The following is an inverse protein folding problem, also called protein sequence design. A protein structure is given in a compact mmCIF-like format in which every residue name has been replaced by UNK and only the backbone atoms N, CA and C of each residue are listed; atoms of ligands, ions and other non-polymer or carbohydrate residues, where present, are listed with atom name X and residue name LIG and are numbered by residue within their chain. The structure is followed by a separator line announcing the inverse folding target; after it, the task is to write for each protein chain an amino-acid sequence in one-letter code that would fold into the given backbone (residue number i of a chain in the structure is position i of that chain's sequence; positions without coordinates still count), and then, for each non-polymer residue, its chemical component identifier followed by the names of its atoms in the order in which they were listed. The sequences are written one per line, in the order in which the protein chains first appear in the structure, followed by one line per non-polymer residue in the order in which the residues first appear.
data_IF_078373675986
#
_entry.id   IF_078373675986
#
_cell.length_a   1.000
_cell.length_b   1.000
_cell.length_c   1.000
_cell.angle_alpha   90.00
_cell.angle_beta   90.00
_cell.angle_gamma   90.00
#
_symmetry.space_group_name_H-M   'P 1'
#
loop_
_entity.id
_entity.type
_entity.pdbx_description
1 polymer ?
#
# COMPACT_ATOMS: atom_id res chain seq x y z
N UNK A 1 -11.48 -50.07 26.34
CA UNK A 1 -11.90 -49.52 27.20
C UNK A 1 -10.90 -47.90 27.41
N UNK A 2 -11.73 -47.03 26.49
CA UNK A 2 -10.88 -45.89 26.25
C UNK A 2 -11.37 -44.75 27.27
N UNK A 3 -10.68 -44.72 28.17
CA UNK A 3 -10.97 -43.65 29.37
C UNK A 3 -10.51 -42.41 29.26
N UNK A 4 -11.62 -41.46 29.19
CA UNK A 4 -12.25 -40.40 29.11
C UNK A 4 -11.37 -39.33 29.57
N UNK A 5 -10.14 -38.33 28.87
CA UNK A 5 -9.12 -37.33 29.63
C UNK A 5 -10.81 -36.45 30.32
N UNK A 6 -10.66 -36.54 31.28
CA UNK A 6 -11.27 -35.52 32.73
C UNK A 6 -11.39 -33.95 32.22
N UNK A 7 -12.21 -33.35 31.24
CA UNK A 7 -11.64 -31.61 31.10
C UNK A 7 -11.74 -31.09 32.46
N UNK A 8 -10.58 -30.38 32.92
CA UNK A 8 -10.87 -29.51 33.94
C UNK A 8 -11.70 -28.14 33.81
N UNK A 9 -12.66 -28.06 35.11
CA UNK A 9 -13.51 -26.66 34.61
C UNK A 9 -12.38 -25.38 34.39
N UNK A 10 -12.48 -24.86 33.32
CA UNK A 10 -11.86 -23.28 33.67
C UNK A 10 -12.49 -22.15 34.33
N UNK A 11 -11.66 -22.33 35.45
CA UNK A 11 -12.65 -20.92 36.20
C UNK A 11 -12.00 -19.77 35.63
N UNK A 12 -13.02 -18.71 34.72
CA UNK A 12 -12.72 -17.75 35.19
C UNK A 12 -12.45 -16.95 35.87
N UNK A 13 -11.67 -16.71 36.86
CA UNK A 13 -11.12 -15.60 37.52
C UNK A 13 -11.23 -14.31 37.35
N UNK A 14 -12.13 -12.97 37.67
CA UNK A 14 -11.81 -11.85 37.11
C UNK A 14 -11.33 -11.04 38.69
N UNK A 15 -10.00 -10.75 39.05
CA UNK A 15 -9.50 -10.43 39.83
C UNK A 15 -10.04 -8.72 39.98
N UNK A 16 -10.34 -7.85 40.93
CA UNK A 16 -10.50 -6.46 41.07
C UNK A 16 -9.19 -6.24 41.96
N UNK A 17 -8.31 -4.86 41.11
CA UNK A 17 -7.33 -4.38 42.03
C UNK A 17 -7.73 -3.17 42.83
N UNK A 18 -6.67 -2.91 43.60
CA UNK A 18 -7.14 -1.79 44.71
C UNK A 18 -6.91 -0.34 43.75
N UNK A 19 -7.86 0.17 43.28
CA UNK A 19 -8.10 1.10 42.79
C UNK A 19 -8.53 2.65 43.06
N UNK A 20 -7.84 3.67 43.01
CA UNK A 20 -7.90 5.19 43.41
C UNK A 20 -7.40 5.96 43.16
N UNK A 21 -7.48 7.85 42.86
CA UNK A 21 -7.19 8.91 42.52
C UNK A 21 -5.50 8.69 43.20
N UNK A 22 -4.41 9.32 42.49
CA UNK A 22 -3.48 9.80 42.69
C UNK A 22 -3.21 10.41 43.82
N UNK A 23 -4.24 12.02 44.52
CA UNK A 23 -4.50 12.58 45.27
C UNK A 23 -4.73 11.65 46.77
N UNK A 24 -5.81 10.79 46.47
CA UNK A 24 -6.39 9.34 47.47
C UNK A 24 -5.59 8.92 47.79
N UNK A 25 -4.61 8.56 46.82
CA UNK A 25 -3.33 7.50 47.08
C UNK A 25 -1.93 8.26 47.94
N UNK A 26 -1.88 9.60 47.45
CA UNK A 26 -0.74 10.36 48.12
C UNK A 26 -1.22 10.68 49.72
N UNK A 27 -2.82 11.25 49.87
CA UNK A 27 -3.67 11.29 51.41
C UNK A 27 -3.58 10.19 52.21
N UNK A 28 -3.54 9.18 51.90
CA UNK A 28 -3.86 7.51 52.35
C UNK A 28 -2.28 7.18 52.74
N UNK A 29 -1.52 7.48 51.69
CA UNK A 29 -0.10 6.87 51.74
C UNK A 29 0.13 5.74 52.25
N UNK A 30 -0.53 4.80 52.20
CA UNK A 30 -0.48 3.26 52.66
C UNK A 30 0.71 2.72 52.02
N UNK A 31 1.65 1.61 53.46
CA UNK A 31 2.76 0.79 52.67
C UNK A 31 1.89 -0.23 52.05
N UNK A 32 2.35 -0.42 50.46
CA UNK A 32 1.35 -1.34 50.01
C UNK A 32 2.32 -2.72 50.28
N UNK A 33 1.80 -4.15 50.40
CA UNK A 33 2.28 -5.07 50.46
C UNK A 33 3.28 -6.05 49.60
N UNK A 34 4.29 -6.33 49.54
CA UNK A 34 5.18 -7.28 48.99
C UNK A 34 4.39 -7.95 47.63
N UNK A 35 4.56 -7.50 46.17
CA UNK A 35 4.13 -7.63 44.95
C UNK A 35 2.59 -7.69 44.96
N UNK A 36 1.98 -6.99 45.84
CA UNK A 36 0.46 -6.60 45.59
C UNK A 36 0.75 -5.17 44.67
N UNK A 37 -0.25 -5.23 43.40
CA UNK A 37 -0.71 -4.54 42.47
C UNK A 37 -1.40 -3.57 42.62
N UNK A 38 -1.47 -2.42 42.57
CA UNK A 38 -2.02 -1.64 43.12
C UNK A 38 -2.44 -0.81 41.61
N UNK A 39 -3.45 0.07 41.36
CA UNK A 39 -3.86 0.69 39.90
C UNK A 39 -4.20 2.55 40.54
N UNK A 40 -3.28 3.28 40.06
CA UNK A 40 -3.81 4.45 40.29
C UNK A 40 -3.99 5.31 39.23
N UNK A 41 -4.96 6.20 39.34
CA UNK A 41 -5.75 7.21 38.18
C UNK A 41 -5.10 8.28 38.58
N UNK A 42 -3.72 8.73 37.51
CA UNK A 42 -3.34 9.88 37.43
C UNK A 42 -3.94 11.46 36.50
N UNK A 43 -3.42 12.21 36.52
CA UNK A 43 -4.41 13.21 35.62
C UNK A 43 -3.25 12.74 34.14
N UNK A 44 -2.26 12.02 33.85
CA UNK A 44 -1.79 11.56 32.74
C UNK A 44 -2.31 10.03 32.13
N UNK A 45 -3.14 9.69 32.77
CA UNK A 45 -3.55 8.38 32.35
C UNK A 45 -3.62 7.22 34.09
N UNK A 46 -3.57 6.11 33.74
CA UNK A 46 -4.08 4.95 34.49
C UNK A 46 -2.56 4.52 34.80
N UNK A 47 -2.08 4.37 35.36
CA UNK A 47 -0.25 3.75 36.25
C UNK A 47 -0.62 2.67 37.39
N UNK A 48 0.56 1.94 37.22
CA UNK A 48 0.65 1.06 38.32
C UNK A 48 1.58 1.10 39.13
N UNK A 49 1.02 0.47 40.22
CA UNK A 49 2.74 0.72 41.53
C UNK A 49 2.80 -0.98 41.76
N UNK A 50 3.32 -1.19 42.14
CA UNK A 50 4.00 -2.76 42.88
C UNK A 50 4.48 -2.33 44.70
N UNK A 51 3.79 -2.55 45.27
CA UNK A 51 4.28 -2.40 46.51
C UNK A 51 5.51 -3.90 46.72
N UNK A 52 6.89 -2.99 48.11
CA UNK A 52 7.80 -3.50 47.97
C UNK A 52 7.73 -4.32 49.78
N UNK A 53 6.68 -4.22 50.30
CA UNK A 53 6.18 -4.62 51.66
C UNK A 53 6.78 -3.03 52.71
N UNK A 54 7.60 -2.61 52.13
CA UNK A 54 8.34 -1.41 52.96
C UNK A 54 7.97 0.20 52.69
N UNK A 55 7.84 0.31 51.80
CA UNK A 55 7.69 1.61 51.23
C UNK A 55 6.64 1.84 51.31
N UNK A 56 6.40 3.54 51.66
CA UNK A 56 4.61 3.56 51.92
C UNK A 56 4.75 4.52 49.95
N UNK A 57 3.10 4.38 50.09
CA UNK A 57 2.90 4.79 48.12
C UNK A 57 3.56 5.55 47.76
N UNK A 58 3.93 7.05 47.90
CA UNK A 58 4.47 8.43 47.68
C UNK A 58 5.78 7.69 47.33
N UNK A 59 6.22 6.90 48.06
CA UNK A 59 7.98 6.15 47.65
C UNK A 59 8.13 5.35 47.07
N UNK A 60 7.40 4.65 46.44
CA UNK A 60 6.53 3.38 45.26
C UNK A 60 6.96 4.46 44.35
N UNK A 61 8.02 3.80 43.23
CA UNK A 61 8.26 4.04 41.95
C UNK A 61 7.02 3.18 41.37
N UNK A 62 6.54 4.26 40.25
CA UNK A 62 5.52 3.43 38.86
C UNK A 62 5.91 2.70 37.85
N UNK A 63 5.65 1.80 37.55
CA UNK A 63 6.12 0.06 36.95
C UNK A 63 6.19 0.68 36.11
N UNK A 64 5.83 1.80 35.19
CA UNK A 64 6.25 1.85 33.95
C UNK A 64 7.62 2.74 33.49
N UNK A 65 7.76 3.57 34.64
CA UNK A 65 8.96 4.57 34.69
C UNK A 65 10.54 4.93 34.53
N UNK A 66 11.00 3.74 34.35
CA UNK A 66 12.49 3.51 34.26
C UNK A 66 12.65 2.98 32.95
N UNK A 67 12.73 4.00 31.77
CA UNK A 67 13.17 4.16 30.78
C UNK A 67 13.50 5.50 30.43
N UNK A 68 14.64 6.47 31.54
CA UNK A 68 14.87 7.92 31.17
C UNK A 68 15.71 7.94 30.07
N UNK A 69 15.57 8.60 29.41
CA UNK A 69 16.51 9.16 28.19
C UNK A 69 17.37 10.47 28.53
N UNK A 70 18.18 10.50 28.16
CA UNK A 70 18.83 11.88 28.34
C UNK A 70 18.55 12.70 27.34
N UNK A 71 17.93 13.80 27.59
CA UNK A 71 18.03 15.55 26.54
C UNK A 71 18.94 15.41 26.49
N UNK A 72 20.31 15.26 26.87
CA UNK A 72 21.48 16.16 26.40
C UNK A 72 22.62 15.31 27.00
N UNK A 73 23.96 14.95 25.73
CA UNK A 73 24.98 14.33 26.24
C UNK A 73 26.03 14.41 27.92
N UNK A 74 25.59 13.75 28.95
CA UNK A 74 26.03 13.90 29.98
C UNK A 74 27.72 13.25 30.28
N UNK A 75 28.39 13.55 31.05
CA UNK A 75 29.22 12.84 31.31
C UNK A 75 28.67 12.45 32.80
N UNK A 76 27.74 12.84 33.68
CA UNK A 76 27.11 12.44 34.89
C UNK A 76 26.19 11.62 34.88
N UNK A 77 25.42 10.95 33.52
CA UNK A 77 24.58 10.58 33.51
C UNK A 77 24.30 9.39 34.60
N UNK A 78 23.32 8.88 34.96
CA UNK A 78 22.57 7.21 35.68
C UNK A 78 21.91 6.57 34.35
N UNK A 79 21.14 6.90 34.04
CA UNK A 79 20.24 6.83 33.16
C UNK A 79 20.48 5.33 32.31
N UNK A 80 19.02 4.92 32.06
CA UNK A 80 19.63 3.24 31.11
C UNK A 80 19.87 3.65 30.06
N UNK A 81 19.58 4.21 29.21
CA UNK A 81 19.91 4.46 27.78
C UNK A 81 21.34 5.07 27.97
N UNK A 82 22.47 4.71 28.04
CA UNK A 82 23.74 5.29 28.18
C UNK A 82 24.09 6.18 27.61
N UNK A 83 24.38 7.46 27.44
CA UNK A 83 24.37 8.60 27.08
C UNK A 83 26.18 8.90 27.13
N UNK A 84 26.61 8.35 28.71
CA UNK A 84 27.96 8.23 30.02
C UNK A 84 28.90 7.29 28.36
N UNK A 85 27.95 6.41 28.16
CA UNK A 85 28.99 5.15 27.21
C UNK A 85 29.26 6.46 25.90
N UNK A 86 28.16 6.72 25.29
CA UNK A 86 28.42 7.58 24.27
C UNK A 86 29.32 9.00 24.03
N UNK A 87 29.01 9.61 25.00
CA UNK A 87 30.11 10.82 26.18
C UNK A 87 31.54 10.12 26.10
N UNK A 88 31.62 9.34 26.77
CA UNK A 88 33.22 8.93 27.12
C UNK A 88 33.59 7.92 25.69
N UNK A 89 33.01 7.63 24.97
CA UNK A 89 33.49 7.09 23.19
C UNK A 89 33.99 8.68 22.27
N UNK A 90 33.28 9.20 22.52
CA UNK A 90 32.76 10.76 22.08
C UNK A 90 34.17 11.33 22.40
N UNK A 91 34.59 12.00 23.78
CA UNK A 91 35.09 11.88 24.26
C UNK A 91 36.70 11.92 24.27
N UNK A 92 36.37 10.20 23.82
CA UNK A 92 38.05 9.35 23.91
C UNK A 92 38.35 9.48 22.53
N UNK A 93 37.88 9.75 21.58
CA UNK A 93 37.70 9.97 20.26
C UNK A 93 38.34 11.60 19.90
N UNK A 94 38.28 12.83 21.00
CA UNK A 94 37.90 14.21 20.77
C UNK A 94 39.96 14.32 21.63
N UNK A 95 40.03 13.46 22.51
CA UNK A 95 40.95 13.57 23.27
C UNK A 95 42.26 12.50 23.46
N UNK A 96 41.95 11.56 21.80
CA UNK A 96 43.21 11.50 21.52
C UNK A 96 43.57 12.34 20.03
N UNK A 97 44.24 12.99 20.88
CA UNK A 97 45.29 14.29 20.58
C UNK A 97 46.12 13.46 19.64
N UNK A 98 45.72 13.69 18.16
CA UNK A 98 46.60 13.02 17.51
C UNK A 98 47.62 14.05 16.72
N UNK A 99 48.75 14.03 17.47
CA UNK A 99 49.94 14.84 17.32
C UNK A 99 50.40 14.07 16.54
N UNK A 100 50.72 14.73 15.53
CA UNK A 100 51.60 14.78 14.32
C UNK A 100 53.09 15.30 14.55
N UNK A 101 53.93 14.29 14.19
CA UNK A 101 55.76 14.31 14.26
C UNK A 101 55.71 15.66 13.50
N UNK A 102 56.80 16.50 13.99
CA UNK A 102 57.11 17.14 12.17
C UNK A 102 57.99 16.40 11.19
N UNK A 103 58.17 16.65 9.92
CA UNK A 103 58.29 15.82 9.02
C UNK A 103 59.83 16.16 9.11
N UNK A 104 60.38 15.02 8.79
CA UNK A 104 62.62 15.03 8.89
C UNK A 104 62.27 14.17 8.01
N UNK A 105 63.72 14.73 7.86
CA UNK A 105 64.54 13.70 6.11
C UNK A 105 64.38 11.70 6.69
N UNK A 106 63.67 11.55 7.53
CA UNK A 106 63.66 9.80 8.31
C UNK A 106 62.20 9.59 8.39
N UNK A 107 61.36 10.62 8.74
CA UNK A 107 59.47 10.36 9.53
C UNK A 107 58.99 11.49 8.75
N UNK A 108 57.80 10.78 8.37
CA UNK A 108 56.38 11.31 7.81
C UNK A 108 55.87 12.41 8.84
N UNK A 109 55.53 13.62 8.53
CA UNK A 109 54.87 14.12 9.65
C UNK A 109 53.73 14.88 8.10
N UNK A 110 53.30 15.99 8.60
CA UNK A 110 51.97 16.63 7.54
C UNK A 110 52.36 16.31 5.46
N UNK A 111 54.03 16.09 5.96
CA UNK A 111 54.59 15.59 4.25
C UNK A 111 55.08 14.82 4.74
N UNK A 112 55.56 13.75 3.26
CA UNK A 112 56.32 12.91 3.45
C UNK A 112 57.82 13.39 3.11
N UNK A 113 58.66 12.70 4.11
CA UNK A 113 60.24 12.24 4.02
C UNK A 113 60.86 13.26 2.33
N UNK A 114 60.30 12.53 1.02
CA UNK A 114 60.29 12.65 0.05
C UNK A 114 59.75 14.24 -0.15
N UNK A 115 59.08 15.11 -0.11
CA UNK A 115 58.31 16.20 0.13
C UNK A 115 59.33 16.94 1.01
N UNK A 116 59.29 16.91 2.08
CA UNK A 116 60.21 17.52 2.83
C UNK A 116 61.75 17.57 2.54
N UNK A 117 62.62 16.47 2.16
CA UNK A 117 63.91 16.01 1.69
C UNK A 117 63.68 17.43 0.03
N UNK A 118 63.18 17.73 -0.77
CA UNK A 118 63.11 18.63 -1.71
C UNK A 118 62.60 20.10 -1.21
N UNK A 119 62.23 20.37 0.25
CA UNK A 119 62.27 21.73 0.64
C UNK A 119 63.61 22.24 1.39
N UNK A 120 64.30 20.56 2.18
CA UNK A 120 64.87 21.30 3.56
C UNK A 120 66.63 21.77 2.87
N UNK A 121 66.85 21.90 2.10
CA UNK A 121 68.08 22.67 1.50
C UNK A 121 67.72 24.07 0.78
N UNK A 122 66.78 24.60 0.82
CA UNK A 122 66.42 25.75 0.68
C UNK A 122 66.88 26.64 1.40
N UNK A 123 67.50 27.82 0.93
CA UNK A 123 68.07 28.82 2.14
C UNK A 123 66.60 29.64 2.16
N UNK A 124 66.56 29.78 3.65
CA UNK A 124 65.02 31.17 3.81
C UNK A 124 65.59 32.24 2.58
N UNK A 125 64.64 32.80 1.92
CA UNK A 125 64.77 33.64 1.03
C UNK A 125 65.41 33.79 -0.33
N UNK A 126 65.83 32.30 -0.42
CA UNK A 126 66.25 31.65 -2.12
C UNK A 126 65.31 32.68 -3.02
N UNK A 127 66.23 32.98 -4.20
CA UNK A 127 65.59 33.46 -5.69
C UNK A 127 65.09 32.65 -6.48
N UNK A 128 63.51 32.75 -6.67
CA UNK A 128 63.09 32.20 -7.24
C UNK A 128 63.89 31.77 -8.92
N UNK A 129 64.14 31.00 -9.78
CA UNK A 129 64.69 30.74 -10.52
C UNK A 129 63.47 29.96 -11.96
N UNK A 130 63.14 30.33 -12.64
CA UNK A 130 62.19 30.03 -14.10
C UNK A 130 62.54 30.23 -15.01
N UNK A 131 62.00 29.43 -16.02
CA UNK A 131 62.07 29.10 -17.46
C UNK A 131 62.02 30.63 -18.61
N UNK A 132 62.68 31.61 -18.49
CA UNK A 132 62.03 32.86 -19.88
C UNK A 132 61.61 32.50 -21.13
N UNK A 133 60.69 32.96 -21.32
CA UNK A 133 60.51 32.79 -23.19
C UNK A 133 61.60 33.83 -23.50
N UNK A 134 62.43 34.34 -23.46
CA UNK A 134 63.56 35.15 -24.05
C UNK A 134 64.70 33.83 -24.13
N UNK A 135 65.15 33.95 -25.34
CA UNK A 135 66.38 32.51 -25.74
C UNK A 135 67.54 33.49 -24.95
N UNK A 136 68.40 32.67 -24.23
CA UNK A 136 69.43 33.37 -23.59
C UNK A 136 69.35 34.22 -22.14
N UNK A 137 67.78 34.27 -21.48
CA UNK A 137 67.66 34.78 -20.33
C UNK A 137 66.70 33.89 -19.51
N UNK A 138 67.34 33.82 -18.13
CA UNK A 138 66.64 33.28 -16.78
C UNK A 138 65.84 34.04 -15.99
N UNK A 139 64.30 34.06 -15.63
CA UNK A 139 63.98 34.26 -14.54
C UNK A 139 64.25 34.63 -13.39
N UNK A 140 65.14 35.77 -12.81
CA UNK A 140 65.28 35.63 -11.35
C UNK A 140 64.17 36.42 -10.89
N UNK A 141 63.04 36.01 -9.60
CA UNK A 141 62.06 36.79 -9.05
C UNK A 141 61.51 37.57 -10.14
N UNK A 142 61.12 36.92 -11.00
CA UNK A 142 60.08 37.35 -11.99
C UNK A 142 60.60 38.32 -12.99
N UNK A 143 62.35 38.73 -12.79
CA UNK A 143 62.61 39.66 -13.72
C UNK A 143 63.64 38.42 -14.62
N UNK A 144 63.82 38.59 -16.24
CA UNK A 144 64.64 38.76 -17.17
C UNK A 144 66.00 38.68 -16.93
N UNK A 145 66.84 38.32 -16.42
CA UNK A 145 68.35 37.99 -16.26
C UNK A 145 68.94 37.33 -17.29
N UNK A 146 69.72 38.28 -18.16
CA UNK A 146 70.82 37.81 -19.11
C UNK A 146 72.12 36.53 -18.72
N UNK A 147 71.96 35.43 -19.71
CA UNK A 147 72.71 34.42 -18.82
C UNK A 147 73.81 34.22 -20.12
N UNK A 148 72.96 34.19 -21.29
CA UNK A 148 73.65 34.34 -22.65
C UNK A 148 73.25 35.19 -23.60
N UNK A 149 74.05 35.85 -24.25
CA UNK A 149 74.59 36.76 -25.45
C UNK A 149 74.32 35.85 -26.60
N UNK A 150 73.77 36.19 -27.02
CA UNK A 150 74.37 35.39 -28.64
C UNK A 150 74.25 36.39 -29.80
N UNK A 151 75.96 36.84 -30.43
CA UNK A 151 76.19 37.55 -31.41
C UNK A 151 75.22 38.16 -32.20
N UNK A 152 74.62 39.47 -32.28
CA UNK A 152 73.99 39.31 -33.50
C UNK A 152 74.03 39.28 -34.33
N UNK A 153 73.52 38.92 -35.17
CA UNK A 153 73.53 38.58 -36.52
C UNK A 153 74.76 37.59 -37.13
N UNK A 154 74.30 36.06 -38.08
CA UNK A 154 75.06 35.72 -38.72
C UNK A 154 75.23 35.98 -40.50
N UNK A 155 76.23 36.03 -41.00
CA UNK A 155 76.43 36.71 -42.17
C UNK A 155 76.26 35.11 -42.84
N UNK A 156 75.59 35.25 -44.06
CA UNK A 156 75.13 34.10 -44.94
C UNK A 156 76.90 33.35 -45.71
N UNK A 157 77.86 34.09 -45.13
CA UNK A 157 79.38 33.33 -45.82
C UNK A 157 79.47 32.13 -44.63
N UNK A 158 78.53 31.83 -44.16
CA UNK A 158 78.74 30.81 -43.00
C UNK A 158 77.35 29.16 -43.45
N UNK A 159 76.87 29.80 -44.87
CA UNK A 159 75.95 29.06 -45.28
C UNK A 159 76.43 28.34 -46.33
N UNK A 160 78.10 28.52 -46.98
CA UNK A 160 78.78 27.70 -47.66
C UNK A 160 78.22 26.01 -47.64
N UNK A 161 78.66 25.79 -46.45
CA UNK A 161 78.54 24.28 -46.10
C UNK A 161 77.51 23.73 -45.91
N UNK A 162 76.23 24.64 -45.97
CA UNK A 162 74.82 24.09 -45.81
C UNK A 162 74.58 23.57 -47.46
N UNK A 163 75.00 24.70 -48.52
CA UNK A 163 74.66 23.92 -49.56
C UNK A 163 75.70 22.73 -49.92
N UNK A 164 76.72 22.83 -49.83
CA UNK A 164 77.44 21.57 -49.90
C UNK A 164 76.82 20.18 -49.35
N UNK A 165 76.03 20.64 -48.23
CA UNK A 165 75.43 19.73 -47.20
C UNK A 165 74.31 18.93 -48.17
N UNK A 166 73.52 20.09 -48.58
CA UNK A 166 72.25 19.96 -49.21
C UNK A 166 72.72 19.36 -50.70
N UNK A 167 73.25 19.62 -51.52
CA UNK A 167 73.83 19.04 -52.81
C UNK A 167 73.85 17.39 -52.34
N UNK A 168 75.16 16.92 -51.29
CA UNK A 168 75.38 15.35 -51.16
C UNK A 168 74.07 15.02 -50.35
N UNK A 169 73.03 15.74 -50.15
CA UNK A 169 71.68 14.82 -49.24
C UNK A 169 70.87 14.80 -50.21
N UNK A 170 70.89 15.80 -51.65
CA UNK A 170 69.82 15.24 -52.68
C UNK A 170 70.70 14.42 -53.50
N UNK A 171 71.23 12.98 -53.26
CA UNK A 171 71.23 12.30 -54.42
C UNK A 171 70.41 11.93 -55.29
N UNK A 172 70.82 13.25 -56.74
CA UNK A 172 69.42 12.98 -57.44
C UNK A 172 69.61 12.39 -58.67
N UNK A 173 70.83 10.88 -57.92
CA UNK A 173 71.29 9.52 -59.05
C UNK A 173 71.29 8.32 -58.30
N UNK A 174 69.18 7.73 -58.54
CA UNK A 174 68.67 6.90 -58.46
C UNK A 174 68.78 6.24 -56.83
N UNK A 175 67.30 5.86 -56.50
CA UNK A 175 66.77 5.06 -55.68
C UNK A 175 66.53 5.61 -53.85
N UNK A 176 66.61 6.77 -54.09
CA UNK A 176 66.32 6.81 -51.97
C UNK A 176 65.09 8.61 -52.88
N UNK A 177 64.15 7.77 -53.14
CA UNK A 177 62.71 8.42 -53.23
C UNK A 177 62.10 7.78 -52.14
N UNK A 178 61.46 8.51 -51.52
CA UNK A 178 61.11 8.31 -50.38
C UNK A 178 59.83 7.46 -50.82
N UNK A 179 59.75 6.40 -51.97
CA UNK A 179 58.82 5.81 -52.55
C UNK A 179 59.75 5.02 -53.55
N UNK A 180 59.92 3.88 -54.04
CA UNK A 180 60.48 3.54 -55.54
C UNK A 180 59.93 4.15 -56.33
N UNK A 181 60.99 3.34 -57.45
CA UNK A 181 60.21 3.65 -58.85
C UNK A 181 58.89 3.23 -59.33
N UNK A 182 58.60 2.00 -59.01
CA UNK A 182 58.12 1.31 -58.88
C UNK A 182 56.49 1.40 -58.31
N UNK A 183 56.38 2.13 -56.79
CA UNK A 183 55.72 2.91 -56.49
C UNK A 183 55.14 4.50 -56.98
N UNK A 184 55.96 4.89 -57.46
CA UNK A 184 55.93 6.63 -58.26
C UNK A 184 55.27 6.35 -59.44
N UNK A 185 55.59 5.08 -60.36
CA UNK A 185 54.69 4.45 -61.56
C UNK A 185 53.07 4.04 -60.77
N UNK A 186 52.68 3.45 -59.95
CA UNK A 186 51.62 2.82 -59.45
C UNK A 186 50.63 4.44 -59.47
N UNK A 187 52.12 5.03 -58.72
CA UNK A 187 50.93 6.52 -57.99
C UNK A 187 50.82 7.44 -59.06
N UNK A 188 51.57 7.40 -59.97
CA UNK A 188 51.22 8.26 -61.62
C UNK A 188 50.31 7.83 -61.99
N UNK A 189 50.04 6.28 -62.28
CA UNK A 189 48.58 5.70 -62.58
C UNK A 189 47.31 5.78 -62.04
N UNK A 190 47.03 6.53 -61.43
CA UNK A 190 46.22 7.18 -59.81
C UNK A 190 45.69 8.71 -60.57
N UNK A 191 44.99 8.14 -61.28
CA UNK A 191 44.31 9.64 -61.74
C UNK A 191 43.20 10.21 -60.74
N UNK A 192 43.39 11.70 -61.07
CA UNK A 192 42.47 12.82 -60.05
C UNK A 192 41.54 12.01 -59.39
N UNK A 193 41.61 11.77 -57.99
CA UNK A 193 39.66 11.72 -57.53
C UNK A 193 39.90 10.02 -57.70
N UNK A 194 40.98 9.19 -57.96
CA UNK A 194 40.58 7.82 -58.15
C UNK A 194 40.61 7.33 -56.22
N UNK A 195 40.81 7.96 -55.07
CA UNK A 195 40.24 7.35 -54.21
C UNK A 195 39.21 8.31 -53.70
N UNK A 196 38.05 9.22 -54.60
CA UNK A 196 36.67 9.24 -54.89
C UNK A 196 35.81 8.91 -55.14
N UNK A 197 35.66 7.10 -54.14
CA UNK A 197 34.86 6.41 -54.63
C UNK A 197 33.61 6.21 -53.97
N UNK A 198 32.39 6.90 -54.93
CA UNK A 198 31.04 7.19 -54.23
C UNK A 198 30.53 6.18 -54.68
N UNK A 199 29.77 5.35 -53.30
CA UNK A 199 28.80 4.22 -53.56
C UNK A 199 28.23 4.03 -54.57
N UNK A 200 27.22 3.59 -55.67
CA UNK A 200 26.15 3.26 -56.30
C UNK A 200 24.85 3.61 -55.80
N UNK A 201 24.38 4.40 -56.13
CA UNK A 201 22.79 4.51 -55.24
C UNK A 201 21.92 3.08 -55.69
N UNK A 202 21.68 2.22 -54.84
CA UNK A 202 21.33 1.03 -54.55
C UNK A 202 19.81 1.22 -55.76
N UNK A 203 20.14 0.27 -56.57
CA UNK A 203 18.43 -0.07 -57.88
C UNK A 203 18.38 -1.64 -57.22
N UNK A 204 16.88 -1.62 -57.81
CA UNK A 204 16.94 -3.02 -58.24
C UNK A 204 17.71 -4.20 -58.45
N UNK A 205 18.38 -3.60 -59.39
CA UNK A 205 19.11 -4.49 -60.90
C UNK A 205 21.10 -4.08 -60.10
N UNK A 206 21.26 -3.27 -59.01
CA UNK A 206 22.45 -2.58 -58.66
C UNK A 206 23.09 -2.30 -57.41
N UNK A 207 23.96 -3.16 -56.55
CA UNK A 207 24.12 -3.39 -55.41
C UNK A 207 24.77 -2.26 -54.73
N UNK A 208 24.47 -1.17 -54.18
CA UNK A 208 24.59 0.23 -54.01
C UNK A 208 24.96 0.09 -52.24
N UNK A 209 25.97 -0.27 -52.31
CA UNK A 209 26.61 -0.88 -51.18
C UNK A 209 25.81 -1.62 -49.81
N UNK A 210 24.92 -1.84 -50.11
CA UNK A 210 23.94 -2.46 -49.19
C UNK A 210 22.92 -3.39 -49.91
N UNK A 211 22.97 -4.99 -49.60
CA UNK A 211 22.08 -5.89 -50.46
C UNK A 211 20.79 -5.88 -49.44
N UNK A 212 19.34 -5.54 -50.03
CA UNK A 212 18.60 -5.47 -48.82
C UNK A 212 17.74 -7.01 -49.10
N UNK A 213 16.97 -7.45 -48.01
CA UNK A 213 16.30 -8.40 -48.27
C UNK A 213 14.64 -8.16 -48.65
N UNK A 214 14.18 -9.62 -48.88
CA UNK A 214 12.25 -9.49 -49.16
C UNK A 214 11.64 -8.35 -48.44
N UNK A 215 10.68 -7.81 -49.31
CA UNK A 215 10.08 -6.23 -48.55
C UNK A 215 10.43 -5.29 -48.38
N UNK A 216 12.04 -4.95 -48.76
CA UNK A 216 12.28 -3.65 -48.77
C UNK A 216 12.41 -3.06 -50.12
N UNK A 217 12.68 -1.55 -49.78
CA UNK A 217 12.44 -1.42 -51.37
C UNK A 217 13.35 -0.23 -51.45
N UNK A 218 14.19 0.33 -52.34
CA UNK A 218 14.97 1.79 -52.23
C UNK A 218 13.79 2.59 -53.48
N UNK A 219 13.86 3.58 -52.79
CA UNK A 219 13.19 4.84 -53.32
C UNK A 219 14.08 6.05 -53.68
N UNK A 220 14.79 6.74 -54.23
CA UNK A 220 15.23 8.07 -54.80
C UNK A 220 16.38 8.05 -53.10
N UNK A 221 16.97 6.63 -52.88
CA UNK A 221 18.18 6.66 -51.93
C UNK A 221 17.47 6.51 -50.58
N UNK A 222 16.43 6.46 -50.05
CA UNK A 222 15.53 6.30 -48.98
C UNK A 222 15.35 4.65 -48.92
N UNK A 223 15.77 3.83 -47.80
CA UNK A 223 15.11 2.57 -47.72
C UNK A 223 13.95 2.42 -47.17
N UNK A 224 13.39 1.91 -47.28
CA UNK A 224 11.69 1.88 -47.54
C UNK A 224 11.50 0.44 -46.91
N UNK A 225 10.09 0.56 -46.08
CA UNK A 225 9.83 -0.55 -45.94
C UNK A 225 8.05 -0.97 -46.44
N UNK A 226 7.47 -1.82 -46.50
CA UNK A 226 6.17 -1.88 -46.97
C UNK A 226 5.23 -0.91 -46.36
N UNK A 227 4.30 -0.07 -46.98
CA UNK A 227 3.26 0.96 -45.88
C UNK A 227 2.91 -0.35 -45.41
N UNK A 228 2.55 -0.20 -44.04
CA UNK A 228 2.06 -0.73 -42.93
C UNK A 228 0.39 -0.61 -43.43
N UNK A 229 -0.32 0.40 -44.37
CA UNK A 229 -1.60 0.23 -44.62
C UNK A 229 -1.93 -0.63 -45.51
N UNK A 230 -1.35 -1.71 -46.21
CA UNK A 230 -1.32 -3.30 -47.36
C UNK A 230 -2.16 -4.41 -46.72
N UNK A 231 -2.83 -4.42 -45.40
CA UNK A 231 -3.16 -5.20 -44.65
C UNK A 231 -4.47 -5.44 -45.25
N UNK A 232 -5.16 -6.29 -46.18
CA UNK A 232 -6.57 -6.65 -46.67
C UNK A 232 -7.13 -7.14 -45.88
N UNK A 233 -8.76 -6.33 -45.49
CA UNK A 233 -9.75 -6.36 -44.13
C UNK A 233 -9.66 -8.19 -44.25
N UNK A 234 -9.95 -8.20 -43.24
CA UNK A 234 -10.60 -9.67 -42.81
C UNK A 234 -12.04 -9.97 -43.27
N UNK A 235 -12.04 -11.06 -43.64
CA UNK A 235 -13.48 -11.37 -44.12
C UNK A 235 -13.97 -12.66 -43.58
N UNK A 236 -14.86 -13.31 -43.73
CA UNK A 236 -15.60 -14.32 -43.01
C UNK A 236 -14.83 -15.52 -43.61
N UNK A 237 -14.23 -14.96 -44.98
CA UNK A 237 -13.93 -16.65 -46.33
C UNK A 237 -12.50 -16.59 -46.23
N UNK A 238 -11.82 -15.16 -45.51
CA UNK A 238 -10.50 -14.80 -46.45
C UNK A 238 -9.86 -14.54 -44.56
N UNK A 239 -8.31 -14.62 -44.74
CA UNK A 239 -7.55 -14.02 -43.05
C UNK A 239 -7.16 -13.02 -43.34
N UNK A 240 -6.94 -11.84 -42.55
CA UNK A 240 -6.64 -10.55 -42.75
C UNK A 240 -5.71 -10.31 -41.52
N UNK A 241 -5.41 -9.54 -40.76
CA UNK A 241 -4.87 -9.48 -39.46
C UNK A 241 -5.79 -9.93 -38.44
N UNK A 242 -7.07 -10.38 -38.58
CA UNK A 242 -7.92 -11.13 -37.69
C UNK A 242 -8.22 -12.28 -38.57
N UNK A 243 -8.50 -13.76 -37.88
CA UNK A 243 -8.83 -15.06 -38.99
C UNK A 243 -9.84 -14.87 -39.24
N UNK A 244 -10.74 -15.49 -40.47
CA UNK A 244 -11.46 -15.18 -40.88
C UNK A 244 -12.21 -16.06 -39.84
N UNK A 245 -12.10 -17.44 -39.14
CA UNK A 245 -13.08 -17.54 -37.91
C UNK A 245 -13.40 -16.53 -37.12
N UNK A 246 -12.44 -16.06 -36.92
CA UNK A 246 -12.60 -14.86 -35.75
C UNK A 246 -14.00 -13.70 -36.55
N UNK A 247 -14.05 -13.77 -37.66
CA UNK A 247 -14.73 -12.55 -38.09
C UNK A 247 -16.00 -13.69 -38.38
N UNK A 248 -15.70 -14.54 -38.61
CA UNK A 248 -17.36 -15.26 -38.51
C UNK A 248 -18.10 -15.52 -36.92
N UNK A 249 -17.30 -15.74 -36.32
CA UNK A 249 -17.80 -15.50 -34.71
C UNK A 249 -18.09 -14.09 -34.25
N UNK A 250 -17.42 -12.77 -35.38
CA UNK A 250 -17.73 -11.34 -34.73
C UNK A 250 -18.89 -11.25 -35.28
N UNK A 251 -19.33 -11.85 -36.53
CA UNK A 251 -20.55 -11.18 -37.87
C UNK A 251 -22.14 -11.30 -37.34
N UNK A 252 -22.17 -12.27 -35.85
CA UNK A 252 -23.04 -12.25 -35.51
C UNK A 252 -23.41 -11.24 -34.26
N UNK A 253 -22.09 -10.28 -33.90
CA UNK A 253 -22.48 -9.62 -32.81
C UNK A 253 -22.85 -8.33 -33.03
N UNK A 254 -24.01 -8.02 -33.35
CA UNK A 254 -24.50 -6.73 -33.32
C UNK A 254 -24.02 -5.75 -32.40
N UNK A 255 -24.28 -4.60 -32.58
CA UNK A 255 -23.62 -2.84 -31.85
C UNK A 255 -24.29 -2.81 -30.76
N UNK A 256 -23.50 -3.27 -29.79
CA UNK A 256 -23.55 -2.87 -28.21
C UNK A 256 -24.51 -4.28 -27.64
N UNK A 257 -24.45 -5.52 -28.32
CA UNK A 257 -24.55 -6.65 -27.65
C UNK A 257 -24.25 -6.79 -26.36
N UNK A 258 -23.72 -6.17 -25.94
CA UNK A 258 -23.33 -6.02 -24.25
C UNK A 258 -24.07 -4.68 -23.35
N UNK A 259 -24.81 -4.45 -24.06
CA UNK A 259 -26.07 -3.59 -23.63
C UNK A 259 -27.03 -4.31 -22.74
N UNK A 260 -26.93 -4.71 -21.64
CA UNK A 260 -27.99 -5.72 -20.83
C UNK A 260 -29.19 -4.25 -20.94
N UNK A 261 -30.10 -4.23 -20.85
CA UNK A 261 -30.92 -3.39 -20.69
C UNK A 261 -32.50 -4.33 -19.43
N UNK A 262 -32.63 -3.84 -18.24
CA UNK A 262 -33.25 -4.55 -17.93
C UNK A 262 -34.58 -4.23 -18.09
N UNK A 263 -35.90 -5.20 -18.21
CA UNK A 263 -37.39 -5.08 -19.03
C UNK A 263 -37.57 -4.29 -17.94
N UNK A 264 -38.86 -3.41 -18.56
CA UNK A 264 -39.49 -2.18 -17.91
C UNK A 264 -41.30 -3.21 -18.30
N UNK A 265 -41.44 -4.63 -18.32
CA UNK A 265 -42.86 -4.57 -18.88
C UNK A 265 -43.42 -5.22 -17.73
N UNK A 266 -44.68 -5.51 -17.41
CA UNK A 266 -44.70 -6.49 -16.46
C UNK A 266 -44.36 -7.67 -16.27
N UNK A 267 -44.42 -7.74 -15.10
CA UNK A 267 -43.02 -9.37 -14.63
C UNK A 267 -41.97 -8.45 -14.17
N UNK A 268 -41.37 -7.65 -14.67
CA UNK A 268 -39.89 -7.46 -15.05
C UNK A 268 -39.59 -6.44 -13.71
N UNK A 269 -40.51 -5.95 -13.22
CA UNK A 269 -40.29 -4.38 -12.52
C UNK A 269 -40.24 -4.98 -10.93
N UNK A 270 -38.64 -4.33 -10.08
CA UNK A 270 -38.21 -5.38 -8.77
C UNK A 270 -39.79 -4.39 -7.87
N UNK A 271 -39.86 -4.73 -6.91
CA UNK A 271 -40.56 -4.07 -5.68
C UNK A 271 -39.66 -2.75 -5.42
N UNK A 272 -40.80 -1.73 -5.22
CA UNK A 272 -40.78 -0.33 -4.73
C UNK A 272 -39.68 -0.25 -3.76
N UNK A 273 -38.88 0.81 -3.77
CA UNK A 273 -38.05 1.18 -2.77
C UNK A 273 -39.17 1.83 -2.01
N UNK A 274 -38.48 2.03 -0.48
CA UNK A 274 -38.87 2.89 0.74
C UNK A 274 -40.22 1.88 1.46
N UNK A 275 -40.48 0.42 1.28
CA UNK A 275 -41.01 -0.20 2.23
C UNK A 275 -40.32 -0.01 3.18
N UNK A 276 -41.59 0.29 4.73
CA UNK A 276 -41.09 -0.47 5.97
C UNK A 276 -41.77 -1.53 6.44
N UNK A 277 -41.69 -2.27 7.99
CA UNK A 277 -41.72 -3.17 8.23
C UNK A 277 -43.64 -2.81 8.62
N UNK A 278 -44.80 -4.15 8.76
CA UNK A 278 -45.62 -3.22 8.48
C UNK A 278 -46.51 -2.94 7.07
N UNK A 279 -45.90 -3.18 6.30
CA UNK A 279 -46.85 -2.88 4.98
C UNK A 279 -46.75 -3.68 4.04
N UNK A 280 -47.70 -4.00 2.98
CA UNK A 280 -47.36 -4.61 2.21
C UNK A 280 -47.86 -3.84 0.73
N UNK A 281 -47.37 -4.78 -0.38
CA UNK A 281 -47.75 -3.99 -1.81
C UNK A 281 -48.73 -4.68 -2.30
N UNK A 282 -49.72 -3.55 -2.39
CA UNK A 282 -51.32 -3.15 -3.37
C UNK A 282 -50.83 -2.90 -4.57
N UNK A 283 -51.65 -3.87 -5.17
CA UNK A 283 -51.48 -3.65 -6.74
C UNK A 283 -51.93 -2.65 -7.09
N UNK A 284 -51.60 -1.72 -8.11
CA UNK A 284 -51.76 -0.47 -8.83
C UNK A 284 -52.15 -0.17 -10.51
N UNK A 285 -51.07 -1.34 -10.94
CA UNK A 285 -51.64 -1.39 -12.56
C UNK A 285 -50.58 -2.64 -12.89
N UNK A 286 -50.63 -3.02 -13.93
CA UNK A 286 -49.84 -4.13 -14.66
C UNK A 286 -48.23 -3.28 -14.58
N UNK A 287 -47.79 -4.15 -13.50
CA UNK A 287 -46.08 -3.96 -13.75
C UNK A 287 -45.75 -2.89 -12.26
N UNK A 288 -47.00 -2.54 -11.60
CA UNK A 288 -46.37 -1.11 -10.74
C UNK A 288 -47.33 -1.73 -9.44
N UNK A 289 -46.80 -1.66 -8.18
CA UNK A 289 -47.22 -2.05 -6.93
C UNK A 289 -46.74 -0.14 -6.47
N UNK A 290 -48.07 -0.71 -4.88
CA UNK A 290 -47.25 0.82 -4.18
C UNK A 290 -47.44 -0.11 -2.58
N UNK A 291 -46.61 0.57 -1.56
CA UNK A 291 -46.60 0.23 -0.49
C UNK A 291 -48.14 0.77 0.17
N UNK A 292 -48.70 0.42 1.25
CA UNK A 292 -50.12 0.17 2.13
C UNK A 292 -49.68 -0.42 2.92
N UNK A 293 -50.61 0.32 4.13
CA UNK A 293 -50.57 -0.46 5.66
C UNK A 293 -51.33 -1.31 5.52
N UNK A 294 -50.88 -2.78 6.51
CA UNK A 294 -51.39 -4.00 6.77
C UNK A 294 -52.43 -3.46 7.68
N UNK A 295 -53.39 -3.44 6.96
CA UNK A 295 -54.84 -3.81 7.70
C UNK A 295 -54.97 -4.63 8.67
N UNK A 296 -55.02 -4.22 10.09
CA UNK A 296 -54.73 -4.69 11.39
C UNK A 296 -56.37 -4.68 11.48
N UNK A 297 -57.04 -5.92 11.56
CA UNK A 297 -58.08 -6.20 12.21
C UNK A 297 -58.43 -6.32 13.79
N UNK A 298 -58.91 -4.95 14.31
CA UNK A 298 -59.33 -4.87 16.31
C UNK A 298 -60.22 -6.20 16.36
N UNK A 299 -59.91 -6.83 16.95
CA UNK A 299 -61.00 -7.94 17.97
C UNK A 299 -62.06 -7.26 18.38
N UNK A 300 -63.31 -7.95 18.49
CA UNK A 300 -64.40 -7.86 18.51
C UNK A 300 -64.57 -7.59 19.60
N UNK A 301 -65.40 -6.50 19.94
CA UNK A 301 -66.04 -6.60 21.63
C UNK A 301 -67.58 -6.36 21.84
N UNK A 302 -67.99 -6.58 22.72
CA UNK A 302 -69.58 -6.47 22.96
C UNK A 302 -69.93 -5.12 22.51
N UNK A 303 -69.36 -3.46 22.47
CA UNK A 303 -70.21 -2.48 21.64
C UNK A 303 -68.89 -2.18 20.56
N UNK A 304 -68.38 -3.35 20.38
CA UNK A 304 -67.43 -2.49 18.95
C UNK A 304 -67.26 -3.77 17.89
N UNK A 305 -67.49 -3.30 16.60
CA UNK A 305 -67.43 -4.62 15.37
C UNK A 305 -66.04 -4.79 15.01
N UNK A 306 -65.40 -6.28 15.18
CA UNK A 306 -64.10 -6.60 14.49
C UNK A 306 -64.16 -7.72 13.61
N UNK A 307 -63.58 -8.71 13.69
CA UNK A 307 -63.62 -9.70 12.38
C UNK A 307 -64.80 -10.82 12.81
N UNK A 308 -65.92 -10.11 13.76
CA UNK A 308 -67.33 -10.46 13.50
C UNK A 308 -68.32 -9.42 14.39
N UNK A 309 -69.48 -9.38 13.99
CA UNK A 309 -70.33 -8.24 14.87
C UNK A 309 -69.85 -8.22 15.92
N UNK A 310 -70.31 -7.06 16.63
CA UNK A 310 -70.53 -6.48 18.22
C UNK A 310 -71.91 -7.86 18.16
N UNK A 311 -72.71 -7.75 17.69
CA UNK A 311 -74.17 -8.77 17.90
C UNK A 311 -73.72 -9.66 18.43
N UNK A 312 -73.00 -10.60 17.53
CA UNK A 312 -72.31 -12.33 17.37
C UNK A 312 -71.73 -12.18 18.85
N UNK A 313 -70.71 -11.25 18.57
CA UNK A 313 -69.71 -11.56 19.89
C UNK A 313 -70.76 -11.57 21.16
N UNK A 314 -71.45 -10.67 21.30
CA UNK A 314 -72.21 -10.81 22.27
C UNK A 314 -73.46 -12.40 22.38
N UNK A 315 -73.94 -12.03 21.69
CA UNK A 315 -74.31 -14.05 21.76
C UNK A 315 -73.69 -14.92 22.08
N UNK A 316 -72.10 -14.74 21.18
CA UNK A 316 -71.08 -15.69 21.80
C UNK A 316 -70.78 -15.85 23.27
N UNK A 317 -70.48 -14.79 24.03
CA UNK A 317 -70.38 -14.31 25.32
C UNK A 317 -71.21 -14.51 26.37
N UNK A 318 -72.27 -14.49 25.44
CA UNK A 318 -73.60 -15.22 26.55
C UNK A 318 -73.84 -16.78 26.75
N UNK A 319 -73.45 -17.46 26.01
CA UNK A 319 -73.30 -18.70 26.26
C UNK A 319 -72.66 -19.03 27.63
N UNK A 320 -72.72 -20.40 28.08
CA UNK A 320 -72.00 -20.79 29.22
C UNK A 320 -70.39 -21.10 28.86
N UNK A 321 -69.55 -21.30 29.52
CA UNK A 321 -68.31 -21.80 29.04
C UNK A 321 -68.52 -23.69 29.34
N UNK A 322 -68.98 -24.22 29.26
CA UNK A 322 -69.40 -25.60 29.10
C UNK A 322 -70.68 -25.56 28.42
N UNK A 323 -71.29 -25.94 27.35
CA UNK A 323 -72.03 -26.47 26.41
C UNK A 323 -72.04 -27.84 26.44
N UNK A 324 -72.81 -28.81 27.02
CA UNK A 324 -72.86 -30.21 26.92
C UNK A 324 -72.81 -30.34 25.10
N UNK A 325 -72.02 -31.26 25.16
CA UNK A 325 -72.30 -31.99 23.73
C UNK A 325 -72.73 -32.91 23.00
N UNK A 326 -73.92 -32.60 24.21
CA UNK A 326 -75.18 -33.49 24.14
C UNK A 326 -76.25 -33.19 25.19
N UNK A 327 -77.65 -32.74 24.50
CA UNK A 327 -79.11 -32.17 25.49
C UNK A 327 -79.03 -33.37 26.70
N UNK A 328 -78.20 -33.09 27.67
CA UNK A 328 -78.46 -34.25 29.10
C UNK A 328 -80.02 -34.03 29.06
N UNK A 329 -80.93 -34.93 29.65
CA UNK A 329 -82.50 -35.64 30.04
C UNK A 329 -82.07 -35.70 31.08
N UNK A 330 -82.55 -35.47 32.50
CA UNK A 330 -82.26 -36.39 33.73
C UNK A 330 -83.02 -37.81 33.85
N UNK A 331 -81.85 -38.59 33.99
CA UNK A 331 -82.19 -40.13 34.22
C UNK A 331 -83.34 -40.52 35.19
N UNK A 332 -83.25 -39.17 36.71
CA UNK A 332 -84.20 -39.62 37.29
C UNK A 332 -85.04 -38.23 37.91
N UNK A 333 -86.26 -38.55 38.45
CA UNK A 333 -87.15 -37.08 39.08
C UNK A 333 -86.24 -36.35 40.16
N UNK A 334 -85.86 -34.89 39.80
CA UNK A 334 -85.08 -34.31 41.00
C UNK A 334 -85.47 -32.88 40.43
N UNK A 335 -85.58 -32.08 42.10
CA UNK A 335 -86.30 -31.04 42.68
C UNK A 335 -85.27 -30.25 42.25
N UNK A 336 -83.82 -30.78 42.21
CA UNK A 336 -83.07 -29.22 41.72
C UNK A 336 -81.97 -29.63 40.70
N UNK A 337 -82.06 -30.30 39.85
CA UNK A 337 -81.61 -30.19 38.29
C UNK A 337 -81.59 -29.12 37.97
N UNK A 338 -80.01 -28.87 37.13
CA UNK A 338 -79.74 -27.90 36.25
C UNK A 338 -79.50 -28.48 35.09
N UNK A 339 -80.37 -29.38 34.49
CA UNK A 339 -79.96 -29.76 33.20
C UNK A 339 -80.83 -29.59 32.16
N UNK A 340 -80.24 -28.69 30.92
CA UNK A 340 -81.77 -28.32 30.30
C UNK A 340 -82.86 -28.41 29.90
N UNK A 341 -82.94 -29.45 29.72
CA UNK A 341 -84.56 -29.87 30.17
C UNK A 341 -84.93 -30.48 31.15
N UNK A 342 -85.43 -29.68 31.66
CA UNK A 342 -85.58 -29.39 33.28
C UNK A 342 -86.95 -30.70 33.61
N UNK A 343 -87.10 -31.94 34.31
CA UNK A 343 -88.59 -32.48 34.55
C UNK A 343 -88.80 -31.89 35.94
N UNK A 344 -88.18 -30.49 36.70
CA UNK A 344 -88.42 -29.51 37.74
C UNK A 344 -89.95 -29.50 37.18
N UNK A 345 -90.49 -29.21 36.59
CA UNK A 345 -92.14 -28.87 36.33
C UNK A 345 -93.20 -30.35 36.79
N UNK A 346 -92.70 -31.30 36.30
CA UNK A 346 -93.30 -32.76 36.64
C UNK A 346 -93.17 -33.26 37.52
N UNK A 347 -91.93 -32.80 37.82
CA UNK A 347 -91.74 -33.02 39.71
C UNK A 347 -92.46 -32.29 40.75
N UNK A 348 -92.67 -31.24 40.42
CA UNK A 348 -93.62 -30.66 41.20
C UNK A 348 -95.09 -31.21 41.35
N UNK A 349 -95.29 -31.18 40.17
CA UNK A 349 -97.26 -31.75 39.32
C UNK A 349 -97.04 -32.72 40.05
N UNK A 350 -96.17 -34.15 40.10
CA UNK A 350 -96.08 -35.17 40.84
C UNK A 350 -96.25 -35.57 42.14
N UNK A 351 -95.51 -34.21 43.26
CA UNK A 351 -95.39 -33.90 44.60
C UNK A 351 -96.67 -33.81 44.60
N UNK A 352 -97.48 -32.73 43.75
CA UNK A 352 -98.78 -32.03 44.18
C UNK A 352 -99.87 -33.29 44.56
N UNK A 353 -99.55 -33.95 42.75
CA UNK A 353 -100.66 -35.36 43.35
C UNK A 353 -100.38 -36.22 43.67
N UNK A 354 -98.84 -36.96 44.85
CA UNK A 354 -98.90 -37.76 45.73
C UNK A 354 -99.61 -36.96 47.25
N UNK A 355 -99.44 -35.62 47.44
CA UNK A 355 -99.95 -35.14 48.71
C UNK A 355 -101.29 -35.26 48.26
N UNK A 356 -102.19 -34.70 47.52
CA UNK A 356 -103.51 -34.82 46.87
C UNK A 356 -103.79 -36.24 47.65
N UNK A 357 -102.73 -37.10 47.00
CA UNK A 357 -103.73 -38.41 47.51
C UNK A 357 -103.46 -38.85 48.87
N UNK A 358 -102.30 -38.25 49.19
CA UNK A 358 -101.78 -38.64 50.62
C UNK A 358 -103.53 -38.11 51.65
N UNK A 359 -104.17 -36.99 51.02
CA UNK A 359 -105.12 -36.14 51.87
C UNK A 359 -106.41 -36.95 52.05
N UNK A 360 -106.14 -38.02 50.12
CA UNK A 360 -107.42 -38.45 50.06
C UNK A 360 -107.54 -40.35 51.11
N UNK A 361 -106.00 -40.54 51.05
CA UNK A 361 -105.82 -42.18 51.96
C UNK A 361 -105.71 -41.72 53.23
N UNK A 362 -105.11 -40.98 53.81
CA UNK A 362 -105.54 -40.29 55.31
C UNK A 362 -106.38 -40.25 56.36
N UNK A 363 -106.58 -41.34 56.75
CA UNK A 363 -106.05 -42.61 57.74
C UNK A 363 -104.36 -42.21 57.69
#
# INVERSE_FOLDING_TARGET
MADAVQAHPEYQVRLRLKRDTEANWNTANPVILNGEMILVDTPDGLRIKFGDGVSTFKNLEYSNDVILIDDAVSATSENPVQNKAVYAALQSKAESEHSHDNASLKAAGFMTPSQFNKLFNIASGATKVEGSDNNGYVKINTIDTAVYIHPESHTLSEVQGLMEILDNKLDYSDTDRLMTNEEGEKLAKIEEGANNYSLPIATASTLGGVKIGKNLTIIDGVLNGPDASSYSVATEITNGLMSADMVKKLSGVESGANKYVHPTTSGSLHIPSGGASGQILKWKADGTATWDNEVSYAVASKTTNGLMSSADKTKLDGLPDSIPDAIVVDDAMSTTSENPVQNKVISAVLGDISALLSKINGV
#
